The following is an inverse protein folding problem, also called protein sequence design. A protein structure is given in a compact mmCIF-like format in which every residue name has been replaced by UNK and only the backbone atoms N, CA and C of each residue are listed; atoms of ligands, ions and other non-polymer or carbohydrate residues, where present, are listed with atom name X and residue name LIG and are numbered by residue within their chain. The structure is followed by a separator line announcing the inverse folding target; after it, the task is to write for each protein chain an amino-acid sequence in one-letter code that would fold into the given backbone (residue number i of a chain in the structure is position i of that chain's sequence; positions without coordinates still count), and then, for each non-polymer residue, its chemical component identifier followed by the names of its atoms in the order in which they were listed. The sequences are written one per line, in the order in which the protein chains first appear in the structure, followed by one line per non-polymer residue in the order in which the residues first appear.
data_IF_077572737525
#
_entry.id   IF_077572737525
#
_cell.length_a   1.000
_cell.length_b   1.000
_cell.length_c   1.000
_cell.angle_alpha   90.00
_cell.angle_beta   90.00
_cell.angle_gamma   90.00
#
_symmetry.space_group_name_H-M   'P 1'
#
loop_
_entity.id
_entity.type
_entity.pdbx_description
1 polymer ?
#
# COMPACT_ATOMS: atom_id res chain seq x y z
N UNK A 1 -20.90 -0.15 -41.93
CA UNK A 1 -21.67 0.27 -40.35
C UNK A 1 -20.60 1.47 -40.02
N UNK A 2 -22.12 1.91 -39.52
CA UNK A 2 -22.04 3.21 -38.58
C UNK A 2 -20.91 3.35 -38.09
N UNK A 3 -20.10 4.01 -37.70
CA UNK A 3 -19.03 4.40 -36.32
C UNK A 3 -20.05 4.22 -35.36
N UNK A 4 -19.09 3.35 -34.02
CA UNK A 4 -20.04 3.05 -32.91
C UNK A 4 -20.39 4.74 -32.12
N UNK A 5 -21.37 4.61 -31.59
CA UNK A 5 -21.41 6.06 -30.87
C UNK A 5 -20.82 6.08 -29.58
N UNK A 6 -20.21 7.09 -29.44
CA UNK A 6 -19.14 7.09 -28.39
C UNK A 6 -20.38 7.71 -27.02
N UNK A 7 -20.59 6.54 -26.21
CA UNK A 7 -21.71 7.00 -24.97
C UNK A 7 -21.39 8.48 -24.47
N UNK A 8 -22.10 9.13 -23.79
CA UNK A 8 -21.97 9.98 -23.39
C UNK A 8 -21.51 10.48 -21.75
N UNK A 9 -20.87 9.53 -21.10
CA UNK A 9 -20.27 8.75 -19.79
C UNK A 9 -18.81 8.67 -20.33
N UNK A 10 -18.57 8.84 -21.34
CA UNK A 10 -17.26 7.91 -21.88
C UNK A 10 -15.93 8.32 -20.95
N UNK A 11 -16.21 9.23 -20.88
CA UNK A 11 -14.65 9.58 -19.73
C UNK A 11 -14.68 9.00 -18.46
N UNK A 12 -15.79 9.11 -17.69
CA UNK A 12 -16.37 8.15 -16.53
C UNK A 12 -15.77 7.05 -16.69
N UNK A 13 -16.61 5.83 -17.70
CA UNK A 13 -16.22 4.12 -18.07
C UNK A 13 -15.04 4.00 -18.38
N UNK A 14 -14.41 4.77 -18.66
CA UNK A 14 -12.26 4.67 -19.50
C UNK A 14 -11.81 4.58 -17.69
N UNK A 15 -12.40 5.71 -17.00
CA UNK A 15 -12.12 5.63 -15.76
C UNK A 15 -12.25 4.72 -14.64
N UNK A 16 -13.50 4.26 -14.92
CA UNK A 16 -13.99 2.46 -14.43
C UNK A 16 -13.01 1.85 -14.73
N UNK A 17 -12.95 1.51 -15.89
CA UNK A 17 -11.75 0.43 -16.72
C UNK A 17 -10.89 0.34 -16.63
N UNK A 18 -10.06 1.21 -16.48
CA UNK A 18 -8.94 1.60 -15.96
C UNK A 18 -8.56 1.15 -14.82
N UNK A 19 -9.27 1.87 -13.66
CA UNK A 19 -9.32 1.52 -11.96
C UNK A 19 -9.53 -0.26 -11.70
N UNK A 20 -9.90 -1.25 -13.10
CA UNK A 20 -10.09 -2.29 -12.60
C UNK A 20 -8.55 -3.33 -12.82
N UNK A 21 -7.69 -2.45 -13.47
CA UNK A 21 -6.50 -3.52 -14.10
C UNK A 21 -6.35 -4.37 -14.76
N UNK A 22 -7.44 -4.89 -15.21
CA UNK A 22 -7.31 -6.00 -16.28
C UNK A 22 -7.79 -5.68 -17.29
N UNK A 23 -7.71 -4.41 -17.70
CA UNK A 23 -7.12 -4.38 -19.42
C UNK A 23 -5.25 -4.69 -19.50
N UNK A 24 -4.87 -5.40 -20.82
CA UNK A 24 -4.28 -5.53 -21.16
C UNK A 24 -3.45 -6.53 -20.38
N UNK A 25 -3.84 -6.99 -19.84
CA UNK A 25 -3.53 -8.35 -18.84
C UNK A 25 -3.21 -9.80 -19.29
N UNK A 26 -2.86 -10.39 -18.93
CA UNK A 26 -2.42 -11.99 -19.03
C UNK A 26 -4.25 -12.33 -19.17
N UNK A 27 -4.64 -13.59 -20.17
CA UNK A 27 -5.64 -14.60 -19.86
C UNK A 27 -5.79 -15.25 -18.71
N UNK A 28 -6.99 -15.45 -18.25
CA UNK A 28 -7.33 -15.51 -16.59
C UNK A 28 -8.21 -16.75 -17.03
N UNK A 29 -7.67 -18.24 -16.30
CA UNK A 29 -8.57 -18.96 -15.89
C UNK A 29 -10.46 -19.32 -15.45
N UNK A 30 -10.35 -17.83 -14.64
CA UNK A 30 -11.90 -17.67 -14.22
C UNK A 30 -12.39 -17.30 -15.33
N UNK A 31 -12.05 -15.88 -16.30
CA UNK A 31 -13.36 -15.80 -17.46
C UNK A 31 -13.47 -16.90 -18.43
N UNK A 32 -11.77 -17.82 -18.64
CA UNK A 32 -12.04 -19.03 -19.32
C UNK A 32 -12.69 -19.79 -18.97
N UNK A 33 -13.36 -20.22 -17.99
CA UNK A 33 -13.91 -21.02 -17.31
C UNK A 33 -15.50 -20.69 -17.74
N UNK A 34 -16.01 -19.71 -18.23
CA UNK A 34 -17.24 -18.53 -17.85
C UNK A 34 -17.27 -18.96 -20.00
N UNK A 35 -16.33 -18.64 -20.51
CA UNK A 35 -16.62 -18.86 -22.18
C UNK A 35 -16.48 -20.21 -22.51
N UNK A 36 -15.81 -21.32 -22.24
CA UNK A 36 -15.90 -22.57 -21.73
C UNK A 36 -17.21 -22.90 -21.65
N UNK A 37 -17.51 -22.50 -20.60
CA UNK A 37 -19.16 -22.67 -19.93
C UNK A 37 -20.25 -22.34 -21.14
N UNK A 38 -20.16 -21.34 -21.57
CA UNK A 38 -20.95 -20.71 -22.68
C UNK A 38 -20.71 -21.79 -23.91
N UNK A 39 -19.69 -21.52 -24.26
CA UNK A 39 -19.53 -22.77 -26.00
C UNK A 39 -20.42 -24.19 -25.57
N UNK A 40 -20.65 -24.71 -24.15
CA UNK A 40 -20.63 -26.19 -24.28
C UNK A 40 -22.35 -25.93 -23.80
N UNK A 41 -22.99 -24.86 -22.91
CA UNK A 41 -24.62 -24.74 -22.76
C UNK A 41 -25.24 -24.51 -24.09
N UNK A 42 -24.85 -23.41 -25.34
CA UNK A 42 -25.10 -22.99 -26.11
C UNK A 42 -25.07 -23.84 -27.49
N UNK A 43 -23.89 -24.50 -27.52
CA UNK A 43 -23.71 -26.02 -28.61
C UNK A 43 -22.75 -24.64 -29.49
N UNK A 44 -22.40 -23.46 -29.35
CA UNK A 44 -22.03 -22.42 -30.19
C UNK A 44 -19.83 -22.36 -30.25
N UNK A 45 -19.52 -22.08 -31.24
CA UNK A 45 -18.22 -22.13 -31.30
C UNK A 45 -17.48 -20.84 -31.01
N UNK A 46 -17.88 -19.86 -30.87
CA UNK A 46 -17.61 -18.50 -30.51
C UNK A 46 -18.45 -18.33 -28.94
N UNK A 47 -16.90 -17.97 -28.01
CA UNK A 47 -17.79 -17.20 -26.67
C UNK A 47 -16.59 -16.07 -26.15
N UNK A 48 -16.77 -15.25 -25.61
CA UNK A 48 -15.70 -14.25 -25.21
C UNK A 48 -16.10 -13.27 -24.22
N UNK A 49 -15.30 -12.81 -23.34
CA UNK A 49 -15.04 -12.00 -22.51
C UNK A 49 -14.58 -10.78 -23.70
N UNK A 50 -14.98 -9.57 -23.61
CA UNK A 50 -14.34 -8.40 -23.82
C UNK A 50 -14.72 -6.79 -23.35
N UNK A 51 -13.42 -6.34 -23.21
CA UNK A 51 -13.37 -4.74 -22.32
C UNK A 51 -13.51 -3.82 -23.59
N UNK A 52 -14.09 -2.81 -23.74
CA UNK A 52 -14.13 -1.97 -24.43
C UNK A 52 -13.12 -0.54 -23.96
N UNK A 53 -12.09 -0.25 -24.24
CA UNK A 53 -11.15 0.47 -24.34
C UNK A 53 -11.53 1.67 -25.42
N UNK A 54 -10.70 3.04 -25.15
CA UNK A 54 -10.95 4.01 -25.95
C UNK A 54 -10.78 3.88 -27.67
N UNK A 55 -9.97 3.04 -28.34
CA UNK A 55 -9.77 2.87 -29.37
C UNK A 55 -9.93 0.76 -29.88
N UNK A 56 -9.37 0.44 -28.92
CA UNK A 56 -9.70 -1.08 -28.90
C UNK A 56 -10.50 -2.00 -28.14
N UNK A 57 -11.33 -3.18 -28.49
CA UNK A 57 -11.80 -3.98 -28.00
C UNK A 57 -10.60 -5.17 -27.56
N UNK A 58 -10.52 -5.19 -26.59
CA UNK A 58 -9.17 -6.42 -25.75
C UNK A 58 -10.25 -7.29 -25.10
N UNK A 59 -9.66 -8.54 -26.07
CA UNK A 59 -10.41 -9.49 -25.19
C UNK A 59 -10.07 -10.51 -24.35
N UNK A 60 -10.49 -10.35 -23.07
CA UNK A 60 -10.24 -10.88 -21.74
C UNK A 60 -10.26 -12.35 -21.72
N UNK A 61 -10.94 -12.85 -22.51
CA UNK A 61 -10.99 -14.53 -22.49
C UNK A 61 -11.58 -14.41 -23.82
N UNK A 62 -11.57 -15.78 -24.42
CA UNK A 62 -12.12 -15.74 -25.75
C UNK A 62 -11.83 -17.78 -26.17
N UNK A 63 -13.14 -18.10 -26.88
CA UNK A 63 -13.33 -19.42 -26.95
C UNK A 63 -13.58 -19.18 -28.65
N UNK A 64 -12.76 -20.00 -29.41
CA UNK A 64 -13.21 -20.17 -31.31
C UNK A 64 -12.85 -18.89 -32.12
N UNK A 65 -11.73 -17.83 -31.16
CA UNK A 65 -10.99 -16.83 -31.63
C UNK A 65 -9.77 -16.75 -31.66
N UNK A 66 -8.92 -17.09 -32.58
CA UNK A 66 -7.35 -16.35 -32.02
C UNK A 66 -6.68 -15.24 -31.69
N UNK A 67 -7.64 -14.58 -31.99
CA UNK A 67 -7.36 -12.67 -32.12
C UNK A 67 -7.46 -12.34 -30.53
N UNK A 68 -6.79 -11.80 -29.84
CA UNK A 68 -6.96 -10.95 -28.67
C UNK A 68 -7.54 -9.54 -28.68
N UNK A 69 -6.98 -8.86 -29.33
CA UNK A 69 -7.83 -7.35 -29.71
C UNK A 69 -8.29 -7.43 -31.05
N UNK A 70 -9.44 -6.19 -31.05
CA UNK A 70 -9.94 -5.89 -32.53
C UNK A 70 -9.68 -4.25 -32.27
N UNK A 71 -9.80 -3.40 -33.32
CA UNK A 71 -10.18 -2.42 -33.72
C UNK A 71 -11.96 -1.96 -32.69
N UNK A 72 -12.01 -0.69 -32.07
CA UNK A 72 -13.47 -0.52 -31.49
C UNK A 72 -14.78 -0.36 -32.08
N UNK A 73 -13.81 0.35 -33.45
CA UNK A 73 -14.78 1.13 -34.64
C UNK A 73 -15.42 -0.10 -35.32
N UNK A 74 -14.85 -1.15 -35.66
CA UNK A 74 -15.60 -2.47 -36.28
C UNK A 74 -16.18 -3.26 -35.07
N UNK A 75 -15.85 -3.44 -34.35
CA UNK A 75 -16.42 -3.92 -32.68
C UNK A 75 -18.17 -4.13 -32.38
N UNK A 76 -19.02 -4.92 -32.86
CA UNK A 76 -20.18 -5.34 -32.76
C UNK A 76 -20.45 -4.98 -30.76
N UNK A 77 -19.34 -5.52 -30.17
CA UNK A 77 -19.84 -5.00 -28.74
C UNK A 77 -19.47 -3.65 -28.51
N UNK A 78 -18.96 -2.47 -29.27
CA UNK A 78 -19.24 -1.58 -29.18
C UNK A 78 -20.54 -0.94 -29.26
N UNK A 79 -21.91 -1.35 -29.74
CA UNK A 79 -22.66 -1.09 -30.14
C UNK A 79 -23.81 -1.97 -28.79
N UNK A 80 -23.45 -2.77 -28.01
CA UNK A 80 -23.82 -3.39 -26.63
C UNK A 80 -23.53 -2.84 -25.65
N UNK A 81 -22.11 -1.85 -25.70
CA UNK A 81 -22.16 -1.36 -24.61
C UNK A 81 -23.67 -0.06 -24.51
N UNK A 82 -24.29 -0.01 -25.61
CA UNK A 82 -24.74 1.68 -25.25
C UNK A 82 -26.29 0.72 -25.25
N UNK A 83 -26.36 -0.41 -25.22
CA UNK A 83 -27.72 -1.16 -24.59
C UNK A 83 -27.93 -1.16 -22.90
N UNK A 84 -28.98 -1.26 -22.74
CA UNK A 84 -29.36 -1.20 -21.21
C UNK A 84 -28.82 -2.69 -20.93
N UNK A 85 -28.77 -3.51 -21.04
CA UNK A 85 -28.76 -4.77 -20.93
C UNK A 85 -27.65 -5.96 -22.08
N UNK A 86 -28.57 -5.97 -23.11
CA UNK A 86 -28.10 -6.85 -24.21
C UNK A 86 -28.72 -6.44 -25.44
N UNK A 87 -27.82 -6.62 -26.34
CA UNK A 87 -27.80 -6.78 -27.80
C UNK A 87 -27.93 -8.67 -28.40
N UNK A 88 -28.90 -8.43 -28.80
CA UNK A 88 -29.29 -10.22 -29.82
C UNK A 88 -29.45 -9.86 -31.07
N UNK A 89 -28.72 -10.66 -32.11
CA UNK A 89 -29.05 -10.69 -33.63
C UNK A 89 -28.85 -11.98 -34.25
N UNK A 90 -30.56 -12.16 -34.48
CA UNK A 90 -30.50 -13.59 -35.01
C UNK A 90 -29.47 -13.75 -36.25
N UNK A 91 -29.60 -13.03 -37.14
CA UNK A 91 -28.80 -13.13 -38.20
C UNK A 91 -28.21 -11.59 -38.56
N UNK A 92 -27.00 -11.67 -38.45
CA UNK A 92 -26.18 -9.93 -38.56
C UNK A 92 -25.86 -10.00 -40.09
N UNK A 93 -26.34 -10.82 -40.88
CA UNK A 93 -26.74 -10.58 -42.32
C UNK A 93 -27.48 -9.68 -42.77
N UNK A 94 -28.83 -9.79 -42.38
CA UNK A 94 -29.82 -8.87 -42.45
C UNK A 94 -30.21 -7.70 -41.35
N UNK A 95 -29.35 -7.70 -40.27
CA UNK A 95 -29.40 -6.17 -39.44
C UNK A 95 -28.73 -4.92 -40.08
N UNK A 96 -29.67 -3.82 -40.58
CA UNK A 96 -29.23 -2.92 -41.23
C UNK A 96 -28.06 -2.05 -40.60
N UNK A 97 -27.69 -2.28 -39.32
CA UNK A 97 -26.51 -2.32 -38.13
C UNK A 97 -25.14 -2.80 -39.22
N UNK A 98 -25.13 -4.16 -38.69
CA UNK A 98 -24.39 -5.10 -38.87
C UNK A 98 -23.79 -5.90 -40.13
N UNK A 99 -25.13 -5.50 -41.30
CA UNK A 99 -24.68 -6.27 -42.36
C UNK A 99 -23.29 -5.82 -43.46
N UNK A 100 -22.60 -4.89 -43.01
CA UNK A 100 -21.35 -4.66 -43.53
C UNK A 100 -20.29 -4.30 -43.10
N UNK A 101 -20.58 -5.24 -41.47
CA UNK A 101 -19.73 -5.28 -40.98
C UNK A 101 -18.23 -6.24 -41.35
N UNK A 102 -16.93 -6.00 -41.27
CA UNK A 102 -15.90 -6.88 -41.52
C UNK A 102 -15.67 -8.15 -41.13
N UNK A 103 -16.48 -8.78 -39.94
CA UNK A 103 -16.62 -9.97 -39.41
C UNK A 103 -17.81 -10.56 -39.70
N UNK A 104 -18.72 -9.76 -40.60
CA UNK A 104 -19.86 -10.23 -41.10
C UNK A 104 -19.49 -11.14 -42.84
N UNK A 105 -18.94 -9.54 -43.61
CA UNK A 105 -18.56 -9.61 -44.54
C UNK A 105 -17.01 -10.75 -45.32
N UNK A 106 -16.36 -10.49 -44.30
CA UNK A 106 -15.17 -11.59 -44.74
C UNK A 106 -15.53 -12.99 -44.41
N UNK A 107 -14.16 -13.69 -44.61
CA UNK A 107 -13.90 -15.33 -44.26
C UNK A 107 -14.38 -15.76 -42.74
N UNK A 108 -14.46 -14.72 -42.03
CA UNK A 108 -15.27 -15.12 -40.79
C UNK A 108 -16.86 -15.52 -41.12
N UNK A 109 -17.38 -14.52 -41.75
CA UNK A 109 -18.78 -14.70 -42.01
C UNK A 109 -19.96 -15.42 -40.56
N UNK A 110 -19.47 -14.42 -39.73
CA UNK A 110 -20.59 -14.19 -38.57
C UNK A 110 -22.00 -14.17 -39.09
N UNK A 111 -22.51 -14.78 -38.31
CA UNK A 111 -24.29 -14.73 -38.69
C UNK A 111 -25.43 -14.47 -37.28
N UNK A 112 -24.70 -14.78 -36.08
CA UNK A 112 -25.42 -14.93 -34.72
C UNK A 112 -24.36 -14.01 -34.19
N UNK A 113 -24.92 -13.12 -33.26
CA UNK A 113 -24.35 -12.66 -32.27
C UNK A 113 -25.36 -12.49 -31.00
N UNK A 114 -24.88 -12.75 -29.62
CA UNK A 114 -25.52 -12.33 -28.65
C UNK A 114 -24.95 -11.86 -27.56
N UNK A 115 -24.69 -10.35 -26.97
CA UNK A 115 -24.06 -9.55 -25.93
C UNK A 115 -24.76 -8.91 -25.13
N UNK A 116 -24.04 -9.32 -23.90
CA UNK A 116 -24.60 -9.05 -22.56
C UNK A 116 -23.64 -7.77 -21.90
N UNK A 117 -24.09 -7.07 -21.32
CA UNK A 117 -23.23 -5.69 -20.82
C UNK A 117 -22.52 -6.22 -19.29
N UNK A 118 -21.27 -5.94 -19.38
CA UNK A 118 -20.80 -6.09 -18.21
C UNK A 118 -20.21 -4.70 -17.56
N UNK A 119 -20.26 -4.43 -16.35
CA UNK A 119 -20.48 -3.35 -15.84
C UNK A 119 -19.31 -3.11 -14.48
N UNK A 120 -18.64 -1.78 -14.46
CA UNK A 120 -18.10 -1.46 -13.46
C UNK A 120 -18.73 -0.56 -12.83
N UNK A 121 -18.62 0.06 -11.53
CA UNK A 121 -19.42 1.15 -10.83
C UNK A 121 -20.55 1.93 -11.59
N UNK A 122 -22.07 0.57 -11.54
CA UNK A 122 -22.75 0.75 -12.90
C UNK A 122 -22.51 1.39 -14.41
N UNK A 123 -21.29 1.94 -14.46
CA UNK A 123 -20.64 1.89 -15.90
C UNK A 123 -20.78 0.95 -16.94
N UNK A 124 -21.35 0.58 -18.39
CA UNK A 124 -20.89 -0.64 -19.13
C UNK A 124 -19.17 -0.63 -19.67
N UNK A 125 -18.70 -1.51 -19.20
CA UNK A 125 -16.94 -1.70 -19.51
C UNK A 125 -16.67 -2.46 -20.58
N UNK A 126 -17.17 -3.33 -20.52
CA UNK A 126 -17.73 -4.55 -21.57
C UNK A 126 -18.66 -5.35 -21.98
N UNK A 127 -18.37 -6.68 -22.73
CA UNK A 127 -19.59 -7.47 -22.71
C UNK A 127 -18.74 -9.05 -22.52
N UNK A 128 -20.33 -9.96 -22.11
CA UNK A 128 -19.97 -10.84 -22.48
C UNK A 128 -20.54 -11.78 -23.62
N UNK A 129 -20.36 -12.41 -24.76
CA UNK A 129 -20.58 -12.50 -25.87
C UNK A 129 -20.39 -14.43 -26.33
N UNK A 130 -21.58 -14.07 -26.92
CA UNK A 130 -21.43 -15.64 -28.02
C UNK A 130 -21.64 -15.54 -29.22
N UNK A 131 -20.93 -15.85 -29.81
CA UNK A 131 -21.23 -15.73 -31.90
C UNK A 131 -21.17 -17.40 -32.45
N UNK A 132 -21.56 -17.20 -33.87
CA UNK A 132 -21.56 -18.27 -34.82
C UNK A 132 -21.55 -17.45 -35.91
N UNK A 133 -20.90 -18.52 -37.20
CA UNK A 133 -21.22 -18.39 -38.57
C UNK A 133 -22.41 -18.69 -39.29
N UNK A 134 -23.64 -19.56 -38.17
CA UNK A 134 -24.81 -19.83 -38.75
C UNK A 134 -25.86 -18.74 -37.99
N UNK A 135 -27.06 -18.81 -38.78
CA UNK A 135 -28.06 -17.73 -37.95
C UNK A 135 -28.82 -18.89 -36.87
N UNK A 136 -29.27 -18.06 -35.72
CA UNK A 136 -29.36 -18.87 -34.63
C UNK A 136 -31.00 -17.97 -33.73
N UNK A 137 -31.77 -18.64 -33.59
CA UNK A 137 -32.99 -18.03 -32.88
C UNK A 137 -32.24 -18.22 -31.25
N UNK A 138 -32.99 -17.03 -30.58
CA UNK A 138 -32.37 -17.12 -29.50
C UNK A 138 -33.86 -16.67 -28.56
N UNK A 139 -34.44 -17.62 -27.77
CA UNK A 139 -35.56 -17.64 -26.44
C UNK A 139 -35.51 -17.05 -25.79
N UNK A 140 -36.62 -16.73 -24.59
CA UNK A 140 -36.51 -16.13 -23.24
C UNK A 140 -35.74 -17.05 -22.49
N UNK A 141 -35.58 -18.87 -22.30
CA UNK A 141 -34.82 -19.27 -21.73
C UNK A 141 -32.85 -19.34 -21.91
N UNK A 142 -32.94 -19.16 -23.01
CA UNK A 142 -31.75 -18.73 -23.72
C UNK A 142 -31.01 -17.69 -23.08
N UNK A 143 -31.62 -16.80 -23.58
CA UNK A 143 -31.86 -15.00 -22.27
C UNK A 143 -31.58 -15.05 -21.22
N UNK A 144 -32.24 -16.01 -20.14
CA UNK A 144 -31.67 -16.23 -19.06
C UNK A 144 -30.78 -16.86 -18.40
N UNK A 145 -30.63 -17.78 -19.23
CA UNK A 145 -29.27 -18.31 -19.14
C UNK A 145 -28.15 -17.89 -19.46
N UNK A 146 -28.01 -16.55 -20.36
CA UNK A 146 -26.84 -16.12 -20.55
C UNK A 146 -26.77 -14.43 -19.35
N UNK A 147 -27.96 -14.55 -18.77
CA UNK A 147 -27.89 -13.75 -18.12
C UNK A 147 -26.88 -13.87 -16.55
N UNK A 148 -27.51 -15.21 -16.58
CA UNK A 148 -27.11 -16.00 -15.06
C UNK A 148 -25.34 -16.29 -15.25
N UNK A 149 -25.12 -16.42 -16.53
CA UNK A 149 -23.07 -16.58 -16.57
C UNK A 149 -22.55 -15.42 -17.11
N UNK A 150 -23.49 -14.18 -17.46
CA UNK A 150 -23.06 -12.94 -17.24
C UNK A 150 -22.81 -12.13 -15.62
N UNK A 151 -24.17 -12.40 -14.95
CA UNK A 151 -23.82 -12.15 -13.63
C UNK A 151 -22.55 -13.01 -13.29
N UNK A 152 -22.06 -14.11 -13.13
CA UNK A 152 -20.97 -14.55 -12.80
C UNK A 152 -19.98 -14.02 -13.81
N UNK A 153 -19.64 -14.15 -14.67
CA UNK A 153 -18.44 -12.72 -15.06
C UNK A 153 -18.86 -11.50 -14.48
N UNK A 154 -19.67 -10.88 -14.28
CA UNK A 154 -19.77 -9.77 -13.11
C UNK A 154 -19.17 -9.63 -11.58
N UNK A 155 -19.57 -11.18 -11.14
CA UNK A 155 -18.90 -10.99 -9.92
C UNK A 155 -17.44 -11.54 -10.07
N UNK A 156 -16.64 -11.91 -11.18
CA UNK A 156 -15.38 -12.05 -11.38
C UNK A 156 -14.79 -10.98 -11.61
N UNK A 157 -15.15 -9.74 -12.44
CA UNK A 157 -14.74 -8.17 -12.36
C UNK A 157 -15.02 -7.89 -11.06
N UNK A 158 -16.11 -7.94 -10.26
CA UNK A 158 -16.30 -7.45 -9.06
C UNK A 158 -15.20 -8.10 -8.00
N UNK A 159 -15.04 -9.05 -7.82
CA UNK A 159 -13.74 -9.40 -6.84
C UNK A 159 -12.67 -9.11 -7.06
N UNK A 160 -12.22 -8.72 -8.58
CA UNK A 160 -11.03 -8.15 -8.86
C UNK A 160 -10.85 -6.41 -8.23
N UNK A 161 -12.16 -5.91 -8.07
CA UNK A 161 -12.70 -4.39 -7.63
C UNK A 161 -11.88 -4.55 -6.12
N UNK A 162 -12.65 -5.23 -5.23
CA UNK A 162 -12.68 -5.50 -4.29
C UNK A 162 -11.10 -6.23 -3.09
N UNK A 163 -10.36 -7.17 -4.36
CA UNK A 163 -8.81 -7.50 -3.69
C UNK A 163 -7.86 -6.33 -4.08
N UNK A 164 -8.06 -5.07 -4.78
CA UNK A 164 -7.02 -3.84 -4.86
C UNK A 164 -7.73 -3.00 -4.08
N UNK A 165 -8.74 -2.71 -4.02
CA UNK A 165 -9.16 -1.96 -2.59
C UNK A 165 -8.69 -2.51 -1.22
N UNK A 166 -8.67 -3.51 -1.09
CA UNK A 166 -8.29 -4.29 0.04
C UNK A 166 -6.57 -4.11 0.01
N UNK A 167 -5.90 -4.04 -0.88
CA UNK A 167 -4.52 -4.37 -0.94
C UNK A 167 -3.96 -3.12 -0.52
N UNK A 168 -5.15 -1.23 -1.15
CA UNK A 168 -4.75 -0.31 -1.13
C UNK A 168 -4.97 -0.11 0.19
N UNK A 169 -6.10 0.10 1.14
CA UNK A 169 -6.75 0.10 2.01
C UNK A 169 -5.24 -0.76 2.98
N UNK A 170 -4.80 -1.51 3.37
CA UNK A 170 -3.88 -2.14 4.36
C UNK A 170 -2.50 -1.64 4.22
N UNK A 171 -2.42 -1.04 2.45
CA UNK A 171 -0.63 -0.32 2.30
C UNK A 171 -0.99 1.38 3.06
N UNK A 172 -2.06 1.98 2.76
CA UNK A 172 -2.47 3.13 3.77
C UNK A 172 -2.54 3.00 5.36
N UNK A 173 -2.99 1.74 6.04
CA UNK A 173 -2.79 1.53 7.24
C UNK A 173 -1.86 1.27 7.64
N UNK A 174 -0.79 0.75 7.21
CA UNK A 174 0.57 0.24 7.26
C UNK A 174 1.29 1.76 7.61
N UNK A 175 0.83 2.60 6.58
CA UNK A 175 1.94 4.05 6.09
C UNK A 175 1.52 4.99 7.68
N UNK A 176 0.06 5.19 7.65
CA UNK A 176 -0.53 5.81 8.88
C UNK A 176 -0.28 5.17 10.29
N UNK A 177 -0.09 3.76 10.25
CA UNK A 177 0.69 3.43 11.66
C UNK A 177 2.11 3.31 11.88
N UNK A 178 3.02 3.11 10.41
CA UNK A 178 4.80 3.96 10.74
C UNK A 178 4.45 5.00 10.88
N UNK A 179 3.79 6.21 10.12
CA UNK A 179 3.81 7.74 10.61
C UNK A 179 3.58 7.82 12.31
N UNK A 180 2.49 6.99 12.67
CA UNK A 180 2.32 6.98 13.98
C UNK A 180 3.19 6.95 15.25
N UNK A 181 3.93 6.22 14.42
CA UNK A 181 5.19 5.72 15.56
C UNK A 181 6.50 6.80 15.63
N UNK A 182 6.50 7.66 14.71
CA UNK A 182 7.70 8.21 14.59
C UNK A 182 7.23 9.72 15.39
N UNK A 183 8.48 10.73 15.94
CA UNK A 183 8.32 11.67 16.39
C UNK A 183 8.26 12.98 15.20
N UNK A 184 7.41 13.89 14.86
CA UNK A 184 7.38 14.35 13.92
C UNK A 184 8.26 15.64 14.08
N UNK A 185 8.91 15.96 15.41
CA UNK A 185 10.31 16.57 15.16
C UNK A 185 11.91 16.08 14.81
N UNK A 186 11.48 15.07 15.40
CA UNK A 186 13.14 14.42 15.40
C UNK A 186 13.28 13.39 14.28
N UNK A 187 12.16 12.80 13.92
CA UNK A 187 12.11 11.38 13.23
C UNK A 187 12.81 10.16 13.74
N UNK A 188 12.59 10.33 15.24
CA UNK A 188 12.88 9.01 15.70
C UNK A 188 11.86 8.74 16.10
N UNK A 189 11.64 7.20 16.56
CA UNK A 189 10.71 6.59 17.57
C UNK A 189 10.12 7.17 18.36
N UNK A 190 8.67 7.72 18.39
CA UNK A 190 8.14 8.58 20.04
C UNK A 190 8.14 7.57 20.95
N UNK A 191 7.55 7.80 21.83
CA UNK A 191 7.33 7.69 23.34
C UNK A 191 6.93 5.94 23.30
N UNK A 192 5.63 5.86 22.09
CA UNK A 192 4.87 4.88 22.38
C UNK A 192 5.75 3.77 21.64
N UNK A 193 6.30 4.41 20.48
CA UNK A 193 6.95 2.85 19.86
C UNK A 193 7.92 2.38 20.73
N UNK A 194 8.89 3.82 21.07
CA UNK A 194 9.82 2.95 21.64
C UNK A 194 9.96 2.28 23.32
N UNK A 195 8.75 2.27 23.21
CA UNK A 195 8.12 1.36 24.80
C UNK A 195 7.87 0.07 23.73
N UNK A 196 7.42 0.23 22.99
CA UNK A 196 7.55 -1.17 22.29
C UNK A 196 8.35 -2.21 21.86
N UNK A 197 9.80 -1.27 21.63
CA UNK A 197 10.61 -2.37 21.07
C UNK A 197 11.69 -2.39 22.66
N UNK A 198 11.07 -1.31 23.33
CA UNK A 198 11.87 -2.05 24.76
C UNK A 198 11.41 -3.32 25.07
N UNK A 199 9.84 -3.61 24.80
CA UNK A 199 9.66 -4.87 25.48
C UNK A 199 10.09 -6.02 24.88
N UNK A 200 9.72 -5.94 23.09
CA UNK A 200 10.58 -6.77 22.49
C UNK A 200 11.88 -7.06 22.80
N UNK A 201 12.55 -6.38 23.10
CA UNK A 201 14.26 -6.65 23.60
C UNK A 201 14.10 -7.30 24.48
N UNK A 202 13.58 -7.10 25.64
CA UNK A 202 13.57 -7.70 27.02
C UNK A 202 12.83 -9.26 26.86
N UNK A 203 11.72 -9.19 26.11
CA UNK A 203 11.55 -10.51 25.81
C UNK A 203 12.61 -11.46 25.04
N UNK A 204 12.92 -10.91 23.81
CA UNK A 204 14.48 -11.45 23.12
C UNK A 204 15.24 -12.20 24.41
N UNK A 205 15.91 -11.18 25.01
CA UNK A 205 16.85 -11.36 26.62
C UNK A 205 16.40 -12.55 26.91
N UNK A 206 14.98 -12.83 27.52
CA UNK A 206 14.62 -13.83 28.26
C UNK A 206 14.76 -15.21 27.58
N UNK A 207 14.90 -15.05 25.95
CA UNK A 207 14.86 -16.34 25.64
C UNK A 207 16.40 -16.55 24.94
N UNK A 208 16.91 -15.32 24.50
CA UNK A 208 18.70 -15.67 24.11
C UNK A 208 19.35 -15.59 25.30
N UNK A 209 19.23 -15.11 26.25
CA UNK A 209 20.55 -14.97 27.40
C UNK A 209 21.41 -13.56 26.83
N UNK A 210 21.10 -13.20 25.81
CA UNK A 210 21.99 -12.24 25.31
C UNK A 210 21.57 -10.85 26.18
N UNK A 211 22.66 -10.23 26.67
CA UNK A 211 22.31 -8.73 27.48
C UNK A 211 21.66 -7.59 26.67
N UNK A 212 21.33 -7.32 27.01
CA UNK A 212 20.99 -5.70 26.09
C UNK A 212 21.02 -4.37 27.40
N UNK A 213 21.34 -3.50 26.93
CA UNK A 213 21.63 -2.30 27.32
C UNK A 213 20.53 -0.79 27.73
N UNK A 214 20.19 -0.03 28.18
CA UNK A 214 19.45 0.90 27.92
C UNK A 214 20.15 2.38 28.48
N UNK A 215 19.82 3.57 27.64
CA UNK A 215 20.18 4.75 28.46
C UNK A 215 19.35 5.71 28.15
N UNK A 216 18.91 6.53 29.35
CA UNK A 216 17.81 7.47 29.28
C UNK A 216 19.19 8.55 29.12
N UNK A 217 18.52 9.69 28.21
CA UNK A 217 19.82 11.12 27.77
C UNK A 217 18.91 11.80 27.65
N UNK A 218 19.13 13.29 28.06
CA UNK A 218 18.51 14.18 28.95
C UNK A 218 19.65 15.24 28.68
N UNK A 219 18.67 16.87 27.24
CA UNK A 219 19.34 18.14 26.92
C UNK A 219 19.81 18.71 28.66
N UNK A 220 20.78 18.63 28.81
CA UNK A 220 21.04 19.80 30.03
C UNK A 220 20.55 21.13 29.90
N UNK A 221 20.09 21.68 30.72
CA UNK A 221 19.39 23.32 30.87
C UNK A 221 18.52 23.50 29.45
N UNK A 222 17.64 22.83 29.47
CA UNK A 222 16.84 22.58 28.05
C UNK A 222 16.10 23.95 28.33
N UNK A 223 15.24 24.26 29.57
CA UNK A 223 14.75 24.93 29.79
C UNK A 223 15.65 26.20 29.59
N UNK A 224 16.29 26.40 29.97
CA UNK A 224 16.92 27.81 29.83
C UNK A 224 17.47 28.34 28.62
N UNK A 225 17.78 27.20 27.57
CA UNK A 225 17.77 27.44 26.17
C UNK A 225 16.46 28.38 25.58
N UNK A 226 15.28 27.38 25.73
CA UNK A 226 13.88 27.60 25.33
C UNK A 226 13.83 29.43 25.85
N UNK A 227 14.02 29.66 27.22
CA UNK A 227 13.43 30.65 27.88
C UNK A 227 14.65 31.79 27.82
N UNK A 228 16.06 31.67 26.69
CA UNK A 228 16.65 32.46 26.38
C UNK A 228 17.19 32.90 24.93
N UNK A 229 16.17 31.79 24.15
CA UNK A 229 16.66 31.87 22.50
C UNK A 229 14.67 31.54 21.73
N UNK A 230 14.04 31.08 22.76
CA UNK A 230 12.50 30.45 22.47
C UNK A 230 12.70 29.24 21.61
N UNK A 231 11.52 28.91 21.87
CA UNK A 231 10.59 27.29 21.65
C UNK A 231 11.28 27.14 20.16
N UNK A 232 11.22 27.79 18.62
CA UNK A 232 11.99 27.46 17.38
C UNK A 232 13.58 27.00 17.47
N UNK A 233 14.28 27.62 18.66
CA UNK A 233 15.76 27.25 18.88
C UNK A 233 15.81 25.82 19.65
N UNK A 234 14.89 25.90 20.89
CA UNK A 234 14.88 24.56 21.71
C UNK A 234 14.57 23.72 20.21
N UNK A 235 14.02 23.98 19.52
CA UNK A 235 13.49 22.87 18.37
C UNK A 235 14.64 22.26 17.74
N UNK A 236 15.61 23.06 17.11
CA UNK A 236 16.58 23.05 16.52
C UNK A 236 17.78 22.37 17.41
N UNK A 237 18.16 22.85 18.71
CA UNK A 237 18.42 21.86 19.71
C UNK A 237 18.00 20.30 19.39
N UNK A 238 17.21 20.49 19.80
CA UNK A 238 16.40 18.90 19.98
C UNK A 238 16.44 17.86 18.93
N UNK A 239 16.52 18.64 17.74
CA UNK A 239 16.67 18.05 16.54
C UNK A 239 18.44 18.15 16.28
N UNK A 240 19.28 18.60 16.74
CA UNK A 240 20.59 18.70 16.00
C UNK A 240 21.29 17.45 17.31
N UNK A 241 20.74 17.29 18.66
CA UNK A 241 21.65 16.19 19.56
C UNK A 241 20.24 15.02 19.09
N UNK A 242 19.73 14.77 18.21
CA UNK A 242 18.63 13.93 18.02
C UNK A 242 19.50 13.12 17.10
N UNK A 243 20.07 13.89 15.90
CA UNK A 243 20.97 13.58 14.78
C UNK A 243 22.34 13.05 14.94
N UNK A 244 22.59 13.69 15.52
CA UNK A 244 24.06 13.06 16.66
C UNK A 244 24.10 11.61 17.32
N UNK A 245 23.13 11.79 18.51
CA UNK A 245 23.03 9.97 18.85
C UNK A 245 22.93 9.26 18.31
N UNK A 246 21.96 9.65 17.10
CA UNK A 246 21.30 8.47 15.65
C UNK A 246 22.55 8.24 15.37
N UNK A 247 23.33 9.14 14.59
CA UNK A 247 24.82 9.16 14.19
C UNK A 247 25.88 8.05 15.09
N UNK A 248 25.66 8.13 15.94
CA UNK A 248 26.75 7.62 17.28
C UNK A 248 26.09 6.30 17.37
N UNK A 249 25.07 5.72 17.08
CA UNK A 249 24.56 4.13 17.26
C UNK A 249 24.79 3.65 16.38
N UNK A 250 24.71 1.96 16.74
CA UNK A 250 24.67 1.28 15.19
C UNK A 250 23.44 1.22 14.47
N UNK A 251 23.30 0.40 13.70
CA UNK A 251 21.98 0.02 13.15
C UNK A 251 21.40 -1.00 13.63
N UNK A 252 22.21 -1.73 14.35
CA UNK A 252 20.84 -2.83 15.37
C UNK A 252 20.40 -2.04 16.36
N UNK A 253 21.08 -1.02 17.14
CA UNK A 253 20.50 -0.08 18.08
C UNK A 253 19.36 0.95 17.88
N UNK A 254 18.18 0.98 19.14
CA UNK A 254 17.23 1.39 18.43
C UNK A 254 16.84 3.34 19.68
N UNK A 255 17.11 4.17 18.77
CA UNK A 255 16.40 5.50 19.31
C UNK A 255 15.11 5.98 19.15
N UNK A 256 14.60 6.35 20.81
CA UNK A 256 13.49 7.45 20.20
C UNK A 256 13.48 8.50 21.14
N UNK A 257 12.86 9.52 20.82
CA UNK A 257 12.24 10.81 22.06
C UNK A 257 11.12 10.15 22.78
N UNK A 258 11.64 10.16 24.08
CA UNK A 258 11.14 9.58 25.53
C UNK A 258 9.94 10.39 26.13
N UNK A 259 10.62 12.14 25.99
CA UNK A 259 10.00 12.84 26.25
C UNK A 259 10.29 14.47 25.54
N UNK A 260 9.94 15.35 26.12
CA UNK A 260 10.31 17.06 25.50
C UNK A 260 11.85 17.13 24.92
N UNK A 261 12.86 17.00 25.88
CA UNK A 261 14.15 16.56 25.67
C UNK A 261 14.63 15.91 26.22
N UNK A 262 13.85 14.81 26.30
CA UNK A 262 14.42 13.38 26.97
C UNK A 262 14.26 12.32 25.76
N UNK A 263 15.64 11.05 25.84
CA UNK A 263 15.87 10.35 24.42
C UNK A 263 15.86 8.93 24.83
N UNK A 264 15.49 7.66 24.79
CA UNK A 264 15.65 6.64 25.09
C UNK A 264 16.40 5.83 24.27
N UNK A 265 17.67 5.34 24.38
CA UNK A 265 18.42 4.36 23.25
C UNK A 265 18.37 3.12 23.98
N UNK A 266 17.99 2.06 22.95
CA UNK A 266 18.25 0.46 23.37
C UNK A 266 19.29 0.08 22.71
N UNK A 267 20.20 -0.73 23.71
CA UNK A 267 21.34 -1.03 22.74
C UNK A 267 21.41 -2.90 22.86
N UNK A 268 21.03 -3.41 21.63
CA UNK A 268 21.32 -4.98 21.27
C UNK A 268 22.45 -5.51 21.59
N UNK A 269 22.43 -6.80 22.15
CA UNK A 269 23.33 -7.38 22.83
C UNK A 269 24.76 -6.29 23.19
N UNK A 270 24.13 -5.69 24.23
CA UNK A 270 25.35 -4.51 24.99
C UNK A 270 25.16 -5.00 26.31
N UNK A 271 26.52 -5.18 26.76
CA UNK A 271 26.52 -5.42 28.11
C UNK A 271 27.21 -3.46 29.00
N UNK A 272 26.83 -4.02 29.69
CA UNK A 272 27.49 -3.01 30.87
C UNK A 272 28.40 -2.40 30.55
N UNK A 273 29.50 -2.97 30.60
CA UNK A 273 31.09 -1.80 29.72
C UNK A 273 30.96 -1.44 28.63
N UNK A 274 30.39 -1.97 27.66
CA UNK A 274 30.08 -1.07 26.17
C UNK A 274 28.92 -0.05 26.47
N UNK A 275 27.97 -0.16 26.71
CA UNK A 275 27.25 0.71 27.02
C UNK A 275 27.99 1.98 27.77
N UNK A 276 28.75 1.64 29.12
CA UNK A 276 29.22 2.92 29.99
C UNK A 276 30.77 3.53 28.74
N UNK A 277 31.29 2.60 27.76
CA UNK A 277 31.92 2.95 26.69
C UNK A 277 31.17 3.96 25.78
N UNK A 278 30.23 3.78 25.35
CA UNK A 278 29.43 4.21 24.37
C UNK A 278 28.71 5.29 25.12
N UNK A 279 28.08 5.62 26.54
CA UNK A 279 27.52 6.90 27.36
C UNK A 279 28.83 7.50 26.84
N UNK A 280 30.20 7.71 27.24
CA UNK A 280 31.00 8.40 27.00
C UNK A 280 31.53 8.63 25.74
N UNK A 281 31.39 8.41 24.92
CA UNK A 281 31.77 8.85 23.57
C UNK A 281 30.22 9.62 23.19
N UNK A 282 28.95 9.56 23.75
CA UNK A 282 28.20 10.36 22.84
C UNK A 282 28.44 11.22 23.61
N UNK A 283 28.76 11.83 25.15
CA UNK A 283 28.70 12.69 25.89
C UNK A 283 30.14 14.12 25.38
N UNK A 284 31.34 12.82 24.39
CA UNK A 284 32.37 13.45 23.76
C UNK A 284 31.79 14.09 22.90
N UNK A 285 31.30 13.30 21.67
CA UNK A 285 30.24 14.16 20.95
C UNK A 285 29.29 15.28 20.69
N UNK A 286 28.66 15.16 21.90
CA UNK A 286 27.76 16.64 22.44
C UNK A 286 28.35 17.46 22.58
N UNK A 287 29.77 17.57 23.28
CA UNK A 287 30.42 18.58 23.51
C UNK A 287 30.83 19.46 21.96
N UNK A 288 31.42 18.81 20.94
CA UNK A 288 31.52 18.82 19.75
C UNK A 288 30.40 19.51 19.13
N UNK A 289 29.36 18.88 19.29
CA UNK A 289 27.68 19.95 18.53
C UNK A 289 28.00 21.34 18.79
N UNK A 290 28.15 21.95 18.20
CA UNK A 290 27.66 23.69 17.44
C UNK A 290 26.43 23.96 16.89
N UNK A 291 25.38 24.49 17.31
CA UNK A 291 24.15 25.11 17.00
C UNK A 291 24.16 26.79 16.64
N UNK A 292 23.80 26.82 15.69
CA UNK A 292 24.37 28.66 15.20
C UNK A 292 23.12 28.80 15.55
N UNK A 293 22.70 30.29 16.21
CA UNK A 293 21.84 30.90 16.78
C UNK A 293 22.10 32.49 15.68
N UNK A 294 21.59 33.25 14.88
CA UNK A 294 21.43 34.72 14.39
C UNK A 294 23.39 34.87 14.45
N UNK A 295 24.15 33.97 14.15
CA UNK A 295 25.84 33.84 14.31
C UNK A 295 26.22 33.70 15.85
N UNK A 296 25.89 33.78 16.64
CA UNK A 296 25.95 33.18 17.86
C UNK A 296 26.31 31.63 17.80
N UNK A 297 27.51 30.91 18.50
CA UNK A 297 27.27 29.65 18.77
C UNK A 297 26.80 29.21 19.94
N UNK A 298 26.21 28.95 19.61
CA UNK A 298 25.55 27.96 21.37
C UNK A 298 25.83 26.47 21.59
N UNK A 299 26.41 26.33 22.63
CA UNK A 299 26.82 25.03 22.98
C UNK A 299 25.86 24.26 24.25
N UNK A 300 25.19 23.30 24.03
CA UNK A 300 24.85 22.59 25.05
C UNK A 300 25.30 20.88 25.44
N UNK A 301 24.85 20.53 26.40
CA UNK A 301 25.92 19.39 26.95
C UNK A 301 24.27 18.24 27.28
N UNK A 302 24.39 16.90 27.46
CA UNK A 302 23.64 16.14 27.53
C UNK A 302 24.23 15.10 29.34
N UNK A 303 22.95 14.81 29.59
CA UNK A 303 23.47 13.87 30.81
C UNK A 303 22.24 12.51 30.70
N UNK A 304 23.56 11.10 31.04
CA UNK A 304 22.91 10.07 30.57
C UNK A 304 23.31 9.09 31.71
N UNK A 305 21.96 8.27 31.89
CA UNK A 305 21.93 7.37 33.04
C UNK A 305 21.68 5.96 31.82
N UNK A 306 22.38 5.08 32.62
CA UNK A 306 22.30 3.99 31.34
C UNK A 306 22.10 2.38 32.93
N UNK A 307 21.25 1.77 32.18
CA UNK A 307 21.22 0.22 32.62
C UNK A 307 21.60 -0.84 32.14
N UNK A 308 21.96 -2.01 31.95
CA UNK A 308 22.32 -3.62 31.51
C UNK A 308 21.75 -4.41 32.38
N UNK A 309 20.96 -5.15 31.61
CA UNK A 309 20.54 -6.37 32.07
C UNK A 309 22.00 -7.73 32.77
N UNK A 310 22.65 -7.83 32.41
CA UNK A 310 24.18 -8.30 32.61
C UNK A 310 24.74 -7.77 34.27
N UNK A 311 24.34 -6.46 34.68
CA UNK A 311 24.87 -5.93 36.30
C UNK A 311 24.04 -5.69 36.85
N UNK A 312 22.13 -5.88 36.21
CA UNK A 312 21.59 -5.64 37.18
C UNK A 312 20.34 -6.28 36.83
N UNK A 313 19.87 -7.28 38.24
CA UNK A 313 18.75 -8.44 38.03
C UNK A 313 17.42 -7.39 38.08
N UNK A 314 16.70 -7.38 36.74
CA UNK A 314 15.10 -6.65 36.54
C UNK A 314 14.40 -7.84 36.73
N UNK A 315 13.05 -7.90 36.52
CA UNK A 315 11.85 -8.77 36.40
C UNK A 315 11.61 -8.41 34.76
N UNK A 316 11.36 -7.12 34.76
CA UNK A 316 10.97 -6.75 33.16
C UNK A 316 11.58 -5.33 32.87
N UNK A 317 11.06 -4.95 31.60
CA UNK A 317 11.95 -4.20 30.88
C UNK A 317 11.42 -2.86 31.65
N UNK A 318 10.42 -2.08 32.46
CA UNK A 318 10.76 -1.22 33.05
C UNK A 318 11.34 -0.86 34.27
N UNK A 319 11.62 -2.40 34.73
CA UNK A 319 12.53 -1.98 35.82
C UNK A 319 13.95 -1.79 35.65
N UNK A 320 14.48 -2.41 34.68
CA UNK A 320 15.48 -1.47 33.78
C UNK A 320 15.89 -0.14 33.46
N UNK A 321 14.54 0.71 32.69
CA UNK A 321 14.08 1.61 32.65
C UNK A 321 13.79 2.42 34.20
N UNK A 322 13.31 2.06 34.74
CA UNK A 322 13.74 2.72 35.67
C UNK A 322 15.15 3.12 37.00
N UNK A 323 15.85 1.74 36.42
CA UNK A 323 17.25 1.77 37.10
C UNK A 323 18.12 3.16 35.71
N UNK A 324 17.86 3.34 34.53
CA UNK A 324 18.66 3.44 33.88
C UNK A 324 18.18 5.56 34.49
N UNK A 325 16.61 5.32 34.60
CA UNK A 325 16.34 7.16 34.90
C UNK A 325 16.55 7.54 35.90
N UNK A 326 17.01 6.59 37.19
CA UNK A 326 17.40 7.01 38.37
C UNK A 326 19.10 6.87 38.42
N UNK A 327 19.99 6.37 37.26
CA UNK A 327 21.25 6.80 36.86
C UNK A 327 21.59 8.16 36.33
N UNK A 328 20.21 8.44 35.55
CA UNK A 328 20.31 9.50 34.93
C UNK A 328 20.28 10.79 36.13
N UNK A 329 19.29 10.31 36.96
CA UNK A 329 18.24 11.63 37.65
C UNK A 329 19.66 11.81 38.91
N UNK A 330 20.93 10.82 39.00
CA UNK A 330 22.46 10.89 39.71
C UNK A 330 23.18 11.76 38.85
N UNK A 331 22.90 11.69 37.74
CA UNK A 331 24.12 12.83 36.34
C UNK A 331 23.54 13.90 36.83
N UNK A 332 22.44 14.37 36.81
CA UNK A 332 21.58 15.56 36.58
C UNK A 332 22.12 16.19 38.31
N UNK A 333 21.99 15.76 39.25
CA UNK A 333 22.34 15.98 40.32
C UNK A 333 23.69 16.31 40.60
N UNK A 334 24.88 15.56 40.19
CA UNK A 334 26.01 15.20 40.22
C UNK A 334 26.91 16.39 39.41
N UNK A 335 26.15 17.31 39.09
CA UNK A 335 26.48 18.67 38.06
C UNK A 335 26.04 18.38 36.69
N UNK A 336 25.74 17.93 36.50
CA UNK A 336 25.31 17.53 35.01
C UNK A 336 26.18 16.94 33.80
N UNK A 337 26.28 17.29 32.52
CA UNK A 337 27.49 16.56 31.86
C UNK A 337 27.99 15.46 32.03
N UNK A 338 27.32 14.55 31.68
CA UNK A 338 27.70 13.07 32.72
C UNK A 338 27.08 12.27 32.68
N UNK A 339 27.98 10.70 32.63
CA UNK A 339 27.10 9.51 32.40
C UNK A 339 27.10 8.78 33.95
N UNK A 340 25.88 8.47 34.39
CA UNK A 340 25.97 7.00 35.44
C UNK A 340 25.05 5.73 35.37
N UNK A 341 25.48 4.80 35.71
CA UNK A 341 24.77 3.80 35.68
C UNK A 341 25.40 2.53 36.56
#
# INVERSE_FOLDING_TARGET
MPDAIIPKNEQQRLAALDELGILYTPLEDRFDKITRTLCRIFHIPIAYVSLIDKDTQWLKSTQGFELINTNRSTSICSHTLLADEFIICEDLSKDERFKDNIFVTSDFKLRFYAGFTLKSRGLNIGTLCIADDKPRTFNNEDIATMRDLTSWAQTEINLTQLSEIQIQLITELDQAQKDAKIDDLTGLWNQGAIKEVLQRAHHRHLITQQPYSLMMVDIDNFKQVNDTYGHPFGDQVITAIADELKQSIRPSDTIGRYGGDEFLIILENCNYQRAKELSQRLLHHSHQLTIINNNEEVKTSISIGFASTDHIAVNDAEGLLECADQALYTAKQEGRDCARG
#
